data_IF_340789523170
#
_entry.id   IF_340789523170
#
_cell.length_a   1.000
_cell.length_b   1.000
_cell.length_c   1.000
_cell.angle_alpha   90.00
_cell.angle_beta   90.00
_cell.angle_gamma   90.00
#
_symmetry.space_group_name_H-M   'P 1'
#
loop_
_entity.id
_entity.type
_entity.pdbx_description
1 polymer ?
#
# COMPACT_ATOMS: atom_id res chain seq x y z
N UNK A 1 -19.10 48.65 17.79
CA UNK A 1 -18.85 47.43 18.37
C UNK A 1 -17.63 46.43 17.73
N UNK A 2 -16.96 46.70 17.91
CA UNK A 2 -15.84 45.78 16.91
C UNK A 2 -14.45 45.14 17.51
N UNK A 3 -14.89 44.09 17.87
CA UNK A 3 -13.98 43.27 19.23
C UNK A 3 -13.17 42.31 18.01
N UNK A 4 -11.99 43.15 18.18
CA UNK A 4 -10.55 42.81 17.53
C UNK A 4 -9.81 41.84 17.84
N UNK A 5 -10.24 40.61 18.15
CA UNK A 5 -8.79 39.51 18.40
C UNK A 5 -8.06 38.98 17.54
N UNK A 6 -7.01 39.91 17.81
CA UNK A 6 -5.61 39.56 17.46
C UNK A 6 -5.23 38.76 18.02
N UNK A 7 -5.32 37.08 17.49
CA UNK A 7 -4.74 35.58 18.08
C UNK A 7 -3.00 36.16 17.75
N UNK A 8 -2.31 36.19 19.34
CA UNK A 8 -0.66 36.04 19.02
C UNK A 8 -0.09 35.09 17.72
N UNK A 9 0.51 35.58 16.70
CA UNK A 9 1.45 34.89 16.27
C UNK A 9 2.20 34.26 17.38
N UNK A 10 2.05 32.54 17.19
CA UNK A 10 3.33 31.76 17.95
C UNK A 10 4.79 32.23 17.68
N UNK A 11 5.38 32.25 18.90
CA UNK A 11 6.81 32.88 18.54
C UNK A 11 7.44 31.61 17.52
N UNK A 12 8.19 32.68 16.48
CA UNK A 12 8.59 31.93 15.95
C UNK A 12 9.60 30.64 15.58
N UNK A 13 9.29 29.71 14.74
CA UNK A 13 9.89 28.60 14.22
C UNK A 13 11.11 28.77 14.65
N UNK A 14 11.94 27.68 15.92
CA UNK A 14 13.04 27.84 16.54
C UNK A 14 14.29 27.12 15.43
N UNK A 15 15.31 28.65 15.01
CA UNK A 15 16.15 28.57 13.94
C UNK A 15 16.66 26.55 14.67
N UNK A 16 16.75 26.20 13.05
CA UNK A 16 17.30 24.75 12.96
C UNK A 16 18.51 24.51 13.61
N UNK A 17 18.15 23.36 14.45
CA UNK A 17 18.98 23.05 15.37
C UNK A 17 20.28 22.26 14.79
N UNK A 18 21.35 22.28 14.89
CA UNK A 18 22.40 21.52 14.33
C UNK A 18 21.96 20.19 14.84
N UNK A 19 21.72 19.35 13.64
CA UNK A 19 21.91 17.91 13.83
C UNK A 19 23.03 17.49 14.97
N UNK A 20 22.99 16.43 15.81
CA UNK A 20 24.19 15.61 16.28
C UNK A 20 24.51 14.79 14.82
N UNK A 21 26.05 14.74 15.26
CA UNK A 21 26.53 13.41 14.24
C UNK A 21 25.63 12.60 14.19
N UNK A 22 25.12 11.70 15.30
CA UNK A 22 24.14 10.97 15.37
C UNK A 22 22.69 10.61 14.92
N UNK A 23 22.29 11.90 14.67
CA UNK A 23 21.13 12.01 14.33
C UNK A 23 21.50 12.21 12.57
N UNK A 24 22.36 12.54 11.67
CA UNK A 24 22.66 12.93 10.49
C UNK A 24 23.05 11.51 10.06
N UNK A 25 24.01 10.74 10.63
CA UNK A 25 24.09 9.05 10.21
C UNK A 25 22.75 8.32 10.00
N UNK A 26 22.00 8.31 11.39
CA UNK A 26 20.87 7.83 11.15
C UNK A 26 19.84 8.15 10.09
N UNK A 27 19.61 9.39 9.69
CA UNK A 27 19.46 9.74 8.36
C UNK A 27 19.49 9.28 6.96
N UNK A 28 20.85 9.63 7.27
CA UNK A 28 21.61 8.71 6.02
C UNK A 28 21.46 7.33 6.24
N UNK A 29 21.50 6.69 6.69
CA UNK A 29 20.93 5.16 6.69
C UNK A 29 19.55 5.26 6.33
N UNK A 30 18.77 5.84 6.91
CA UNK A 30 17.29 5.51 6.78
C UNK A 30 17.16 6.17 5.02
N UNK A 31 17.64 7.39 4.76
CA UNK A 31 17.21 7.64 3.60
C UNK A 31 18.26 6.57 2.53
N UNK A 32 19.52 5.98 3.06
CA UNK A 32 19.77 4.77 2.03
C UNK A 32 19.23 3.78 1.78
N UNK A 33 18.32 2.92 2.92
CA UNK A 33 17.39 2.65 2.93
C UNK A 33 16.43 2.19 1.80
N UNK A 34 15.79 3.40 1.90
CA UNK A 34 14.64 4.52 1.32
C UNK A 34 14.96 4.47 -0.32
N UNK A 35 16.28 4.64 -0.60
CA UNK A 35 16.70 5.19 -2.19
C UNK A 35 16.77 3.52 -2.42
N UNK A 36 17.42 2.10 -1.99
CA UNK A 36 17.71 1.30 -2.34
C UNK A 36 16.16 0.46 -2.35
N UNK A 37 15.07 0.71 -1.60
CA UNK A 37 13.80 0.21 -1.64
C UNK A 37 13.29 0.75 -3.31
N UNK A 38 13.23 2.30 -3.27
CA UNK A 38 12.63 2.67 -4.71
C UNK A 38 13.32 2.72 -6.04
N UNK A 39 14.53 1.98 -5.97
CA UNK A 39 15.15 1.67 -6.83
C UNK A 39 14.76 0.12 -7.16
N UNK A 40 14.86 -0.35 -6.35
CA UNK A 40 13.82 -1.67 -6.72
C UNK A 40 12.36 -1.95 -7.38
N UNK A 41 11.63 -0.97 -6.66
CA UNK A 41 10.49 -0.57 -6.94
C UNK A 41 10.24 -0.23 -8.44
N UNK A 42 11.34 0.83 -8.77
CA UNK A 42 11.05 1.47 -10.15
C UNK A 42 11.37 0.37 -11.20
N UNK A 43 12.42 -0.54 -10.80
CA UNK A 43 12.84 -1.24 -11.64
C UNK A 43 11.75 -2.21 -11.98
N UNK A 44 10.88 -2.72 -10.96
CA UNK A 44 9.37 -3.76 -11.01
C UNK A 44 8.47 -3.35 -11.49
N UNK A 45 8.10 -1.76 -12.03
CA UNK A 45 7.47 -1.18 -12.63
C UNK A 45 7.63 -1.10 -14.16
N UNK A 46 8.99 -1.56 -14.80
CA UNK A 46 9.32 -1.80 -16.20
C UNK A 46 8.16 -2.66 -16.36
N UNK A 47 7.68 -2.73 -17.50
CA UNK A 47 6.85 -3.64 -18.23
C UNK A 47 7.50 -5.36 -18.65
N UNK A 48 8.47 -5.28 -18.53
CA UNK A 48 9.19 -6.67 -18.86
C UNK A 48 8.69 -7.44 -17.49
N UNK A 49 9.16 -6.79 -16.27
CA UNK A 49 8.74 -7.17 -15.46
C UNK A 49 7.20 -7.70 -14.87
N UNK A 50 5.87 -7.55 -15.29
CA UNK A 50 4.82 -7.79 -15.49
C UNK A 50 4.29 -8.56 -16.85
N UNK A 51 5.31 -9.39 -17.28
CA UNK A 51 4.93 -10.73 -18.23
C UNK A 51 5.43 -11.98 -17.59
N UNK A 52 4.22 -12.86 -17.08
CA UNK A 52 4.31 -13.78 -16.50
C UNK A 52 5.20 -14.82 -17.02
N UNK A 53 6.26 -15.52 -16.40
CA UNK A 53 7.51 -16.65 -16.89
C UNK A 53 6.35 -17.59 -17.11
N UNK A 54 7.18 -18.23 -18.50
CA UNK A 54 6.63 -19.79 -18.71
C UNK A 54 6.33 -20.61 -17.85
N UNK A 55 5.13 -21.87 -17.84
CA UNK A 55 4.68 -22.53 -16.63
C UNK A 55 4.30 -22.26 -15.27
N UNK A 56 4.47 -20.67 -15.37
CA UNK A 56 3.80 -20.08 -13.85
C UNK A 56 2.29 -20.08 -14.14
N UNK A 57 1.75 -20.10 -12.67
CA UNK A 57 0.24 -19.73 -11.96
C UNK A 57 0.06 -18.22 -12.66
N UNK A 58 0.38 -17.38 -12.99
CA UNK A 58 -0.13 -16.20 -13.48
C UNK A 58 -0.09 -16.13 -15.35
N UNK A 59 1.11 -17.15 -15.77
CA UNK A 59 0.93 -17.78 -17.03
C UNK A 59 -0.20 -18.38 -17.61
N UNK A 60 -0.95 -19.50 -16.64
CA UNK A 60 -1.72 -20.60 -17.13
C UNK A 60 -2.89 -19.74 -16.88
N UNK A 61 -3.12 -18.33 -16.08
CA UNK A 61 -4.24 -17.34 -15.93
C UNK A 61 -4.16 -16.92 -17.44
N UNK A 62 -3.36 -16.04 -18.42
CA UNK A 62 -3.68 -15.64 -19.08
C UNK A 62 -4.18 -16.81 -20.56
N UNK A 63 -3.68 -17.83 -20.06
CA UNK A 63 -4.13 -18.47 -20.82
C UNK A 63 -5.39 -19.80 -20.51
N UNK A 64 -6.37 -18.67 -19.86
CA UNK A 64 -7.30 -19.72 -19.07
C UNK A 64 -8.18 -19.89 -20.23
N UNK A 65 -9.18 -20.48 -19.88
CA UNK A 65 -10.37 -21.15 -21.14
C UNK A 65 -11.48 -21.03 -20.43
N UNK A 66 -11.80 -19.95 -19.30
CA UNK A 66 -12.98 -19.72 -18.86
C UNK A 66 -14.05 -18.83 -19.97
N UNK A 67 -15.52 -19.16 -19.35
CA UNK A 67 -16.24 -19.22 -20.23
C UNK A 67 -17.36 -17.85 -19.64
N UNK A 68 -18.26 -17.14 -20.38
CA UNK A 68 -19.35 -16.51 -19.68
C UNK A 68 -20.49 -17.52 -19.89
N UNK A 69 -21.41 -16.46 -19.69
CA UNK A 69 -23.13 -17.25 -19.17
C UNK A 69 -23.40 -18.27 -20.60
N UNK A 70 -22.66 -17.61 -21.72
CA UNK A 70 -22.99 -18.04 -23.12
C UNK A 70 -22.06 -18.93 -24.28
N UNK A 71 -21.48 -19.32 -22.84
CA UNK A 71 -20.80 -20.84 -23.63
C UNK A 71 -19.69 -20.09 -24.24
N UNK A 72 -19.03 -18.06 -24.20
CA UNK A 72 -18.11 -17.66 -25.24
C UNK A 72 -16.52 -17.63 -23.91
N UNK A 73 -15.36 -17.81 -24.83
CA UNK A 73 -14.60 -17.38 -23.84
C UNK A 73 -14.56 -16.26 -23.35
N UNK A 74 -13.85 -15.93 -21.92
CA UNK A 74 -13.47 -14.46 -21.63
C UNK A 74 -12.38 -13.83 -22.68
N UNK A 75 -12.76 -12.87 -22.22
CA UNK A 75 -11.85 -12.04 -23.32
C UNK A 75 -10.40 -11.60 -22.42
N UNK A 76 -9.72 -11.14 -23.56
CA UNK A 76 -7.84 -11.22 -22.81
C UNK A 76 -8.10 -10.11 -21.28
N UNK A 77 -9.00 -9.17 -21.62
CA UNK A 77 -9.26 -8.17 -20.37
C UNK A 77 -9.49 -8.38 -19.03
N UNK A 78 -10.41 -9.69 -18.93
CA UNK A 78 -10.84 -9.94 -17.42
C UNK A 78 -9.55 -10.84 -16.71
N UNK A 79 -8.54 -11.71 -17.60
CA UNK A 79 -7.49 -12.00 -16.53
C UNK A 79 -6.37 -10.64 -16.38
N UNK A 80 -5.91 -9.81 -17.17
CA UNK A 80 -5.48 -8.82 -16.56
C UNK A 80 -5.68 -7.72 -16.03
N UNK A 81 -6.51 -7.08 -15.83
CA UNK A 81 -7.14 -6.36 -15.04
C UNK A 81 -6.86 -6.47 -13.38
N UNK A 82 -6.40 -7.74 -13.06
CA UNK A 82 -5.99 -8.11 -11.62
C UNK A 82 -4.22 -7.53 -11.49
N UNK A 83 -3.90 -7.64 -12.47
CA UNK A 83 -2.35 -7.36 -12.42
C UNK A 83 -2.21 -5.69 -13.13
N UNK A 84 -2.73 -5.15 -13.67
CA UNK A 84 -2.99 -3.79 -13.90
C UNK A 84 -3.44 -3.11 -12.72
N UNK A 85 -4.03 -3.82 -11.78
CA UNK A 85 -4.76 -3.18 -10.21
C UNK A 85 -3.10 -3.20 -9.66
N UNK A 86 -2.72 -4.49 -9.15
CA UNK A 86 -1.38 -4.38 -9.12
C UNK A 86 -0.14 -3.74 -9.41
N UNK A 87 -0.41 -3.49 -10.53
CA UNK A 87 0.94 -2.47 -10.85
C UNK A 87 0.51 -1.19 -9.96
N UNK A 88 -0.56 -0.38 -10.30
CA UNK A 88 -0.95 0.66 -9.74
C UNK A 88 -0.71 0.66 -8.46
N UNK A 89 -0.95 -0.33 -7.95
CA UNK A 89 -0.75 -0.25 -6.01
C UNK A 89 1.22 -0.43 -5.65
N UNK A 90 1.85 -1.28 -7.15
CA UNK A 90 3.06 -0.70 -6.88
C UNK A 90 3.95 0.69 -7.10
N UNK A 91 2.98 1.33 -7.97
CA UNK A 91 3.48 2.42 -8.39
C UNK A 91 2.91 3.11 -7.06
N UNK A 92 1.88 3.10 -6.29
CA UNK A 92 1.61 3.96 -4.82
C UNK A 92 2.59 3.38 -4.18
N UNK A 93 2.71 1.89 -3.83
CA UNK A 93 4.03 2.26 -3.07
C UNK A 93 5.72 2.48 -3.23
N UNK A 94 5.69 3.05 -4.52
CA UNK A 94 6.91 3.69 -4.45
C UNK A 94 6.73 5.31 -4.52
N UNK A 95 5.70 5.83 -4.65
CA UNK A 95 5.42 7.33 -4.61
C UNK A 95 5.39 7.42 -2.76
N UNK A 96 4.70 6.62 -2.43
CA UNK A 96 4.60 6.40 -0.91
C UNK A 96 6.60 6.25 -0.37
N UNK A 97 6.81 5.71 -0.60
CA UNK A 97 8.81 5.32 -0.21
C UNK A 97 9.43 6.39 -0.56
N UNK A 98 9.41 7.54 -1.80
CA UNK A 98 9.79 8.62 -2.32
C UNK A 98 9.51 9.80 -1.87
N UNK A 99 8.18 9.73 -0.97
CA UNK A 99 7.11 10.83 -0.01
C UNK A 99 8.02 10.72 1.55
N UNK A 100 8.25 9.10 1.78
CA UNK A 100 9.03 8.99 2.76
C UNK A 100 10.27 9.68 3.10
N UNK A 101 11.05 9.14 1.50
CA UNK A 101 12.35 9.89 1.85
C UNK A 101 12.88 11.08 1.77
N UNK A 102 11.75 12.15 0.95
CA UNK A 102 11.55 13.55 0.94
C UNK A 102 11.16 14.05 2.13
N UNK A 103 10.64 13.66 3.13
CA UNK A 103 9.96 13.93 4.62
C UNK A 103 11.50 13.66 5.17
N UNK A 104 12.52 12.97 4.74
CA UNK A 104 13.79 12.84 5.55
C UNK A 104 14.71 14.17 5.29
N UNK A 105 14.51 15.02 3.95
CA UNK A 105 15.87 15.88 3.23
C UNK A 105 15.68 17.15 3.76
N UNK A 106 16.76 17.95 4.05
CA UNK A 106 16.54 19.29 3.89
C UNK A 106 15.30 20.01 3.30
N UNK A 107 14.40 21.31 3.95
CA UNK A 107 14.62 21.61 5.15
C UNK A 107 13.88 20.84 6.55
N UNK A 108 13.54 19.27 6.41
CA UNK A 108 13.08 18.68 6.85
C UNK A 108 14.08 17.95 7.94
N UNK A 109 14.93 18.84 8.76
CA UNK A 109 16.03 17.72 9.29
C UNK A 109 15.40 18.21 11.19
N UNK A 110 15.71 17.38 12.19
CA UNK A 110 14.92 17.05 12.99
C UNK A 110 14.14 18.97 13.85
N UNK A 111 12.89 18.41 14.34
CA UNK A 111 12.34 17.07 14.46
C UNK A 111 11.50 16.90 13.22
N UNK A 112 11.92 15.84 12.17
CA UNK A 112 11.01 15.30 11.29
C UNK A 112 9.42 15.87 11.12
N UNK A 113 9.06 15.96 10.01
CA UNK A 113 7.57 15.91 10.11
C UNK A 113 6.59 14.31 10.52
N UNK A 114 6.10 14.87 11.86
CA UNK A 114 5.85 13.98 12.87
C UNK A 114 4.83 12.49 12.59
N UNK A 115 3.90 13.23 11.74
CA UNK A 115 2.73 12.48 11.41
C UNK A 115 2.69 11.87 10.22
N UNK A 116 3.23 12.68 8.91
CA UNK A 116 3.45 12.47 7.90
C UNK A 116 4.52 11.25 7.20
N UNK A 117 5.30 10.43 8.02
CA UNK A 117 6.08 9.38 7.63
C UNK A 117 5.27 7.92 8.26
N UNK A 118 4.33 8.41 9.16
CA UNK A 118 3.51 6.91 9.33
C UNK A 118 1.77 7.40 8.73
N UNK A 119 1.22 8.52 7.55
CA UNK A 119 0.97 8.11 6.93
C UNK A 119 1.30 7.90 5.88
N UNK A 120 2.17 8.32 5.49
CA UNK A 120 2.78 7.60 4.17
C UNK A 120 3.20 6.00 4.37
N UNK A 121 3.60 5.57 5.73
CA UNK A 121 3.79 4.52 5.76
C UNK A 121 2.39 3.28 5.99
N UNK A 122 1.25 4.04 6.79
CA UNK A 122 -0.02 3.39 6.14
C UNK A 122 -0.32 3.10 4.78
N UNK A 123 -0.59 4.61 4.40
CA UNK A 123 -0.74 4.12 2.67
C UNK A 123 0.02 3.17 1.97
N UNK A 124 1.58 3.29 1.91
CA UNK A 124 2.35 1.97 1.59
C UNK A 124 2.06 0.40 2.04
N UNK A 125 1.10 0.20 3.09
CA UNK A 125 1.02 -0.56 3.80
C UNK A 125 -0.25 -0.94 3.11
N UNK A 126 -1.37 -0.62 3.25
CA UNK A 126 -2.85 -0.24 2.43
C UNK A 126 -2.65 -0.71 1.19
N UNK A 127 -2.00 0.05 0.30
CA UNK A 127 -1.60 -0.54 -1.28
C UNK A 127 -1.13 -1.54 -1.33
N UNK A 128 0.29 -2.22 -0.72
CA UNK A 128 0.90 -3.51 -0.53
C UNK A 128 -0.34 -4.53 -0.67
N UNK A 129 -0.68 -4.27 0.68
CA UNK A 129 -2.30 -5.14 1.39
C UNK A 129 -3.11 -5.44 0.65
N UNK A 130 -3.40 -4.23 -0.25
CA UNK A 130 -4.35 -4.94 -1.30
C UNK A 130 -3.84 -5.61 -2.17
N UNK A 131 -2.72 -5.05 -3.25
CA UNK A 131 -2.31 -6.27 -4.35
C UNK A 131 -2.08 -7.60 -3.75
N UNK A 132 -1.35 -7.63 -2.50
CA UNK A 132 -0.94 -8.83 -1.79
C UNK A 132 -2.24 -9.62 -2.01
N UNK A 133 -3.00 -8.67 -1.42
CA UNK A 133 -4.37 -10.26 -1.31
C UNK A 133 -4.84 -10.38 -3.01
N UNK A 134 -4.94 -9.49 -3.79
CA UNK A 134 -5.44 -9.68 -5.12
C UNK A 134 -3.98 -10.40 -5.59
N UNK A 135 -3.00 -10.66 -5.25
CA UNK A 135 -2.20 -11.52 -6.38
C UNK A 135 -1.82 -12.75 -5.48
N UNK A 136 -2.32 -13.31 -5.06
CA UNK A 136 -2.24 -14.74 -4.10
C UNK A 136 -2.36 -15.92 -5.05
N UNK A 137 -0.63 -16.64 -4.95
CA UNK A 137 -0.79 -17.62 -6.51
C UNK A 137 -1.28 -18.83 -6.01
N UNK A 138 -2.08 -18.64 -5.02
CA UNK A 138 -3.35 -19.68 -4.82
C UNK A 138 -4.36 -19.94 -5.41
N UNK A 139 -5.05 -18.89 -5.98
CA UNK A 139 -6.50 -18.53 -6.59
C UNK A 139 -5.99 -18.91 -8.10
N UNK A 140 -7.35 -19.53 -8.19
CA UNK A 140 -7.61 -19.59 -9.93
C UNK A 140 -8.07 -18.43 -10.19
N UNK A 141 -7.76 -18.57 -11.92
CA UNK A 141 -8.30 -17.10 -12.94
C UNK A 141 -9.61 -16.64 -12.76
N UNK A 142 -10.80 -17.13 -12.42
CA UNK A 142 -11.86 -16.70 -11.88
C UNK A 142 -11.88 -16.46 -10.64
N UNK A 143 -11.53 -17.08 -9.72
CA UNK A 143 -11.52 -16.50 -8.49
C UNK A 143 -10.96 -14.91 -8.48
N UNK A 144 -9.49 -15.23 -9.26
CA UNK A 144 -9.08 -13.25 -9.22
C UNK A 144 -9.65 -12.44 -10.01
N UNK A 145 -10.44 -12.92 -11.28
CA UNK A 145 -11.68 -12.34 -11.78
C UNK A 145 -12.70 -12.02 -10.66
N UNK A 146 -13.13 -12.83 -10.05
CA UNK A 146 -13.76 -12.24 -9.21
C UNK A 146 -13.78 -11.68 -8.29
N UNK A 147 -12.33 -11.52 -7.74
CA UNK A 147 -12.08 -10.62 -6.89
C UNK A 147 -11.46 -8.92 -7.20
N UNK A 148 -11.29 -8.90 -8.47
CA UNK A 148 -10.88 -7.94 -8.86
C UNK A 148 -12.35 -7.21 -9.25
N UNK A 149 -13.61 -7.94 -10.01
CA UNK A 149 -14.89 -7.27 -10.25
C UNK A 149 -15.96 -6.75 -8.61
N UNK A 150 -14.97 -7.63 -7.68
CA UNK A 150 -16.07 -7.23 -6.38
C UNK A 150 -14.98 -5.65 -5.66
N UNK A 151 -14.18 -5.48 -6.06
CA UNK A 151 -13.49 -4.18 -5.72
C UNK A 151 -14.41 -3.17 -6.63
N UNK A 152 -14.07 -3.57 -7.90
CA UNK A 152 -14.43 -2.56 -8.52
C UNK A 152 -16.11 -1.73 -8.38
N UNK A 153 -17.19 -2.99 -7.77
CA UNK A 153 -18.13 -2.97 -7.55
C UNK A 153 -18.12 -2.56 -6.32
N UNK A 154 -17.45 -2.48 -4.86
CA UNK A 154 -17.36 -1.48 -4.08
C UNK A 154 -16.92 -0.11 -4.08
N UNK A 155 -15.93 0.35 -5.32
CA UNK A 155 -16.00 1.43 -5.78
C UNK A 155 -16.70 2.32 -6.35
N UNK A 156 -17.38 1.58 -7.20
CA UNK A 156 -18.69 2.10 -8.15
C UNK A 156 -19.65 2.39 -7.27
N UNK A 157 -20.35 1.81 -6.27
CA UNK A 157 -21.28 1.45 -4.92
C UNK A 157 -20.78 3.29 -4.13
N UNK A 158 -19.35 3.68 -3.88
CA UNK A 158 -18.79 4.49 -3.34
C UNK A 158 -18.57 5.74 -3.85
N UNK A 159 -18.65 5.36 -5.12
CA UNK A 159 -19.03 6.48 -6.71
C UNK A 159 -20.40 7.44 -6.45
N UNK A 160 -20.86 6.37 -6.67
CA UNK A 160 -22.86 6.63 -6.57
C UNK A 160 -22.79 7.35 -5.48
N UNK A 161 -22.55 6.77 -3.89
CA UNK A 161 -22.93 7.79 -2.45
C UNK A 161 -21.68 8.84 -2.95
N UNK A 162 -21.24 9.06 -3.22
CA UNK A 162 -19.99 10.57 -3.18
C UNK A 162 -20.98 11.56 -4.17
N UNK A 163 -21.48 10.95 -5.24
CA UNK A 163 -22.55 11.65 -6.54
C UNK A 163 -23.46 11.60 -5.44
N UNK A 164 -24.25 10.76 -5.13
CA UNK A 164 -25.63 11.22 -4.12
C UNK A 164 -25.11 12.78 -2.89
N UNK A 165 -24.03 12.50 -2.37
CA UNK A 165 -23.42 13.63 -1.92
C UNK A 165 -22.85 15.06 -2.66
N UNK A 166 -23.18 15.56 -3.94
CA UNK A 166 -22.44 16.46 -4.57
C UNK A 166 -21.32 16.01 -5.54
N UNK A 167 -20.05 15.24 -5.03
CA UNK A 167 -18.97 15.35 -5.74
C UNK A 167 -19.14 14.19 -7.07
N UNK A 168 -18.37 14.85 -7.76
CA UNK A 168 -18.63 14.43 -9.33
C UNK A 168 -18.23 12.71 -9.41
N UNK A 169 -18.57 11.51 -10.36
CA UNK A 169 -19.49 12.48 -11.55
C UNK A 169 -20.84 12.01 -10.67
N UNK A 170 -21.81 13.07 -11.71
CA UNK A 170 -22.96 13.60 -11.45
C UNK A 170 -23.88 11.63 -11.06
N UNK A 171 -24.94 11.89 -10.58
CA UNK A 171 -25.26 10.41 -9.81
C UNK A 171 -26.15 9.65 -10.97
N UNK A 172 -25.94 10.31 -12.27
CA UNK A 172 -26.94 9.22 -13.95
C UNK A 172 -25.44 8.77 -14.00
N UNK A 173 -24.53 9.14 -14.37
CA UNK A 173 -23.24 8.98 -14.84
C UNK A 173 -22.69 7.67 -13.81
N UNK A 174 -22.90 7.60 -12.12
CA UNK A 174 -22.26 6.82 -11.46
C UNK A 174 -23.29 5.85 -11.44
N UNK A 175 -24.80 6.02 -11.68
CA UNK A 175 -25.39 4.92 -11.63
C UNK A 175 -25.08 4.53 -13.15
N UNK A 176 -25.16 4.62 -14.38
CA UNK A 176 -24.81 3.81 -15.72
C UNK A 176 -23.44 3.29 -15.11
N UNK A 177 -22.61 3.78 -14.61
CA UNK A 177 -21.50 2.71 -14.46
C UNK A 177 -21.48 1.97 -13.69
N UNK A 178 -22.26 1.99 -12.71
CA UNK A 178 -22.11 0.93 -11.59
C UNK A 178 -23.09 -0.48 -12.26
N UNK A 179 -24.43 0.05 -13.35
CA UNK A 179 -25.02 -1.02 -13.59
C UNK A 179 -24.54 -1.44 -15.09
N UNK A 180 -23.57 -1.33 -15.78
CA UNK A 180 -22.61 -1.67 -16.69
C UNK A 180 -21.94 -2.68 -15.95
N UNK A 181 -20.88 -2.00 -14.92
CA UNK A 181 -20.49 -3.11 -13.98
C UNK A 181 -21.01 -4.60 -13.48
N UNK A 182 -22.66 -4.40 -13.13
CA UNK A 182 -23.22 -5.29 -12.68
C UNK A 182 -23.81 -6.45 -14.03
N UNK A 183 -24.07 -5.64 -14.98
CA UNK A 183 -24.18 -6.43 -16.29
C UNK A 183 -22.90 -7.13 -16.56
N UNK A 184 -21.82 -6.47 -16.74
CA UNK A 184 -20.76 -7.36 -17.39
C UNK A 184 -20.17 -8.29 -16.10
N UNK A 185 -20.72 -8.08 -14.51
CA UNK A 185 -20.32 -9.74 -13.85
C UNK A 185 -21.86 -10.73 -14.19
N UNK A 186 -22.87 -10.57 -14.46
CA UNK A 186 -23.57 -11.15 -14.69
C UNK A 186 -23.18 -11.54 -15.64
N UNK A 187 -22.84 -11.14 -17.02
CA UNK A 187 -22.29 -11.85 -18.23
C UNK A 187 -21.17 -13.12 -18.41
N UNK A 188 -20.08 -12.45 -17.31
CA UNK A 188 -19.29 -13.50 -17.32
C UNK A 188 -19.70 -14.89 -16.14
N UNK A 189 -20.91 -14.74 -16.18
CA UNK A 189 -21.45 -15.73 -15.22
C UNK A 189 -21.10 -15.56 -13.66
N UNK A 190 -20.42 -15.20 -12.99
CA UNK A 190 -19.86 -14.50 -11.89
C UNK A 190 -20.82 -14.22 -10.88
N UNK A 191 -21.75 -15.21 -9.99
CA UNK A 191 -22.64 -15.02 -8.95
C UNK A 191 -22.54 -13.60 -8.12
N UNK A 192 -23.47 -13.25 -8.11
CA UNK A 192 -23.08 -11.94 -7.19
C UNK A 192 -24.21 -12.07 -5.85
N UNK A 193 -23.75 -11.03 -4.78
CA UNK A 193 -24.53 -10.94 -3.51
C UNK A 193 -24.24 -9.67 -3.25
N UNK A 194 -24.83 -8.24 -3.15
CA UNK A 194 -25.28 -7.27 -2.41
C UNK A 194 -24.62 -7.46 -1.02
N UNK A 195 -25.19 -8.56 -0.22
CA UNK A 195 -25.07 -8.25 1.20
C UNK A 195 -24.80 -9.91 1.79
N UNK A 196 -23.78 -9.89 2.63
CA UNK A 196 -22.61 -9.61 2.14
C UNK A 196 -22.36 -9.10 0.62
N UNK A 197 -21.22 -8.37 0.57
CA UNK A 197 -20.65 -7.72 -1.08
C UNK A 197 -20.05 -8.92 -1.04
N UNK A 198 -20.54 -9.73 -1.79
CA UNK A 198 -19.56 -10.75 -2.73
C UNK A 198 -19.86 -11.27 -4.15
N UNK A 199 -18.65 -11.95 -4.74
CA UNK A 199 -18.81 -12.11 -6.11
C UNK A 199 -18.40 -13.38 -6.41
N UNK A 200 -18.84 -14.46 -6.68
CA UNK A 200 -18.41 -15.90 -6.61
C UNK A 200 -17.92 -16.45 -5.64
N UNK A 201 -18.37 -16.28 -4.49
CA UNK A 201 -18.26 -16.64 -2.73
C UNK A 201 -17.14 -15.45 -2.28
N UNK A 202 -16.03 -14.89 -3.24
CA UNK A 202 -14.90 -13.75 -2.89
C UNK A 202 -15.97 -12.44 -1.75
N UNK A 203 -15.11 -12.39 -1.12
CA UNK A 203 -15.06 -11.25 -0.11
C UNK A 203 -14.10 -10.12 0.05
N UNK A 204 -14.56 -8.54 -0.03
CA UNK A 204 -13.61 -8.01 0.07
C UNK A 204 -12.93 -7.76 2.04
N UNK A 205 -11.83 -8.77 2.19
CA UNK A 205 -11.49 -8.18 3.55
C UNK A 205 -11.04 -6.39 3.84
N UNK A 206 -11.52 -6.50 5.35
CA UNK A 206 -10.92 -5.32 5.94
C UNK A 206 -9.72 -4.87 5.36
N UNK A 207 -8.89 -3.72 5.75
CA UNK A 207 -7.68 -3.07 5.21
C UNK A 207 -6.87 -3.79 6.07
N UNK A 208 -7.42 -3.83 7.80
CA UNK A 208 -7.04 -4.33 8.35
C UNK A 208 -6.29 -5.96 8.44
N UNK A 209 -7.49 -6.94 7.48
CA UNK A 209 -7.28 -8.06 7.85
C UNK A 209 -6.05 -8.38 6.57
N UNK A 210 -6.07 -7.08 5.59
CA UNK A 210 -5.00 -7.24 4.28
C UNK A 210 -3.76 -6.73 4.57
N UNK A 211 -3.67 -5.84 5.67
CA UNK A 211 -2.31 -5.50 5.87
C UNK A 211 -1.55 -6.69 7.39
N UNK A 212 -2.36 -7.21 7.84
CA UNK A 212 -2.57 -8.09 8.41
C UNK A 212 -1.24 -9.42 8.12
N UNK A 213 -2.58 -9.70 6.93
CA UNK A 213 -1.95 -10.95 5.90
C UNK A 213 -0.55 -10.37 5.69
N UNK A 214 -0.53 -9.48 4.95
CA UNK A 214 1.20 -8.90 4.15
C UNK A 214 2.43 -8.81 5.47
N UNK A 215 1.88 -8.68 6.93
CA UNK A 215 2.97 -8.57 7.47
C UNK A 215 3.36 -9.67 8.62
N UNK A 216 2.06 -11.22 8.10
CA UNK A 216 2.43 -12.68 8.70
C UNK A 216 3.63 -12.80 8.68
N UNK A 217 4.23 -13.22 9.65
CA UNK A 217 5.54 -14.08 9.54
C UNK A 217 6.55 -13.15 9.12
N UNK A 218 6.93 -12.38 9.12
CA UNK A 218 7.99 -11.11 9.05
C UNK A 218 8.36 -10.08 9.93
N UNK A 219 7.25 -9.91 10.46
CA UNK A 219 7.54 -8.56 11.74
C UNK A 219 7.41 -9.19 12.82
N UNK A 220 8.16 -9.62 13.94
CA UNK A 220 7.86 -10.02 15.09
C UNK A 220 7.18 -9.09 16.32
N UNK A 221 5.76 -9.45 16.37
CA UNK A 221 5.17 -8.64 17.77
C UNK A 221 3.98 -7.33 17.02
N UNK A 222 3.28 -6.74 17.45
CA UNK A 222 2.42 -5.68 17.71
C UNK A 222 2.25 -4.87 16.26
N UNK A 223 2.18 -5.85 15.46
CA UNK A 223 1.83 -4.96 14.15
C UNK A 223 -0.06 -4.04 13.75
N UNK A 224 -0.66 -5.41 14.51
CA UNK A 224 -2.15 -4.67 14.53
C UNK A 224 -1.94 -3.15 15.23
N UNK A 225 -1.27 -3.13 16.58
CA UNK A 225 -1.02 -2.20 17.59
C UNK A 225 -0.47 -1.25 16.41
N UNK A 226 0.29 -0.98 15.62
CA UNK A 226 0.97 -0.06 15.37
C UNK A 226 0.19 0.50 14.02
N UNK A 227 -0.74 -0.45 13.16
CA UNK A 227 -1.20 0.35 12.45
C UNK A 227 -2.43 0.56 12.90
N UNK A 228 -2.97 0.35 13.66
CA UNK A 228 -4.42 1.01 14.20
C UNK A 228 -4.05 2.75 14.75
N UNK A 229 -2.80 2.54 15.23
CA UNK A 229 -1.94 4.06 15.80
C UNK A 229 -1.79 4.69 14.42
N UNK A 230 -1.47 3.55 13.34
CA UNK A 230 -1.05 4.67 12.22
C UNK A 230 -2.38 5.24 11.51
N UNK A 231 -3.32 4.10 11.63
CA UNK A 231 -5.08 4.57 11.17
C UNK A 231 -5.47 6.06 12.17
N UNK A 232 -5.51 5.79 13.04
CA UNK A 232 -6.24 7.01 14.21
C UNK A 232 -5.03 8.22 13.46
N UNK A 233 -3.54 8.05 13.55
CA UNK A 233 -3.38 9.15 13.07
C UNK A 233 -3.20 9.89 11.68
N UNK A 234 -4.00 8.96 10.50
CA UNK A 234 -4.32 9.30 9.24
C UNK A 234 -5.60 10.19 9.40
N UNK A 235 -6.52 8.94 10.33
CA UNK A 235 -7.94 10.13 10.84
C UNK A 235 -7.85 11.48 11.34
N UNK A 236 -6.94 11.94 11.72
CA UNK A 236 -6.88 13.27 12.96
C UNK A 236 -7.36 12.52 13.90
N UNK A 237 -7.48 11.56 14.35
CA UNK A 237 -7.92 10.88 15.85
C UNK A 237 -6.99 11.22 16.88
N UNK A 238 -7.81 11.90 17.97
CA UNK A 238 -7.17 12.82 19.11
C UNK A 238 -6.46 11.40 19.94
N UNK A 239 -6.98 10.78 20.35
CA UNK A 239 -6.40 9.61 20.03
C UNK A 239 -5.07 8.72 19.67
N UNK A 240 -4.93 9.04 18.91
CA UNK A 240 -3.63 8.31 18.20
C UNK A 240 -2.52 9.25 18.06
N UNK A 241 -3.03 11.03 17.94
CA UNK A 241 -1.88 12.01 17.92
C UNK A 241 -1.57 12.04 19.46
N UNK A 242 -2.58 11.30 20.30
CA UNK A 242 -2.11 12.06 21.66
C UNK A 242 -1.17 10.91 22.56
N UNK A 243 -1.38 9.34 22.04
CA UNK A 243 -1.06 8.39 22.18
C UNK A 243 0.96 8.40 21.46
N UNK A 244 0.56 9.15 20.56
CA UNK A 244 2.27 9.08 19.99
C UNK A 244 3.08 10.51 20.90
N UNK A 245 2.45 11.71 21.24
CA UNK A 245 2.60 12.65 22.16
C UNK A 245 2.93 12.08 23.56
N UNK A 246 2.27 11.27 23.87
CA UNK A 246 3.36 10.44 25.18
C UNK A 246 3.99 9.28 25.14
N UNK A 247 4.37 8.81 23.96
CA UNK A 247 5.31 7.69 23.80
C UNK A 247 6.72 8.43 23.73
N UNK A 248 6.57 9.62 23.12
CA UNK A 248 7.96 10.54 22.51
C UNK A 248 7.90 12.18 22.87
N UNK A 249 6.78 12.61 23.18
CA UNK A 249 6.98 14.33 23.41
C UNK A 249 6.21 14.75 22.09
N UNK A 250 6.42 16.20 21.53
CA UNK A 250 6.22 16.47 19.98
C UNK A 250 7.28 15.85 19.10
N UNK A 251 8.36 15.29 19.47
CA UNK A 251 9.32 14.68 18.55
C UNK A 251 8.87 13.00 18.33
N UNK A 252 9.10 13.36 16.85
CA UNK A 252 9.56 11.36 16.72
C UNK A 252 10.56 10.82 17.08
N UNK A 253 10.47 9.95 17.76
CA UNK A 253 12.12 8.89 17.84
C UNK A 253 12.63 8.78 16.68
N UNK A 254 14.02 8.50 16.93
CA UNK A 254 14.59 7.35 16.14
C UNK A 254 14.23 6.23 15.79
N UNK A 255 13.78 5.63 16.99
CA UNK A 255 13.07 4.37 17.02
C UNK A 255 11.54 4.12 16.35
N UNK A 256 10.85 5.29 16.10
CA UNK A 256 9.83 5.31 15.77
C UNK A 256 9.97 5.56 14.52
N UNK A 257 10.78 6.43 13.82
CA UNK A 257 11.17 6.67 12.06
C UNK A 257 11.82 5.53 11.72
N UNK A 258 12.59 5.16 12.81
CA UNK A 258 13.54 3.68 12.33
C UNK A 258 12.04 2.42 11.84
N UNK A 259 11.20 2.52 12.20
CA UNK A 259 9.79 1.54 12.19
C UNK A 259 9.03 1.91 11.48
N UNK A 260 8.88 3.10 10.99
CA UNK A 260 7.92 3.47 9.83
C UNK A 260 8.38 2.93 8.94
N UNK A 261 9.42 3.65 8.60
CA UNK A 261 10.61 3.07 7.35
C UNK A 261 10.47 1.82 7.70
N UNK A 262 10.67 0.69 8.54
CA UNK A 262 11.43 -0.79 8.03
C UNK A 262 9.78 -1.21 8.18
N UNK A 263 8.58 -0.70 8.18
CA UNK A 263 6.98 -1.43 7.96
C UNK A 263 7.02 -0.70 6.17
N UNK A 264 7.55 0.07 5.93
CA UNK A 264 7.05 0.55 4.47
C UNK A 264 8.17 -0.58 3.74
N UNK A 265 9.07 -0.55 3.70
CA UNK A 265 9.99 -1.50 3.19
C UNK A 265 9.68 -2.99 3.41
N UNK A 266 9.22 -2.89 4.35
CA UNK A 266 8.85 -4.78 4.21
C UNK A 266 7.63 -5.23 3.68
N UNK A 267 6.24 -4.19 3.78
CA UNK A 267 5.27 -4.03 2.50
C UNK A 267 5.31 -4.16 1.25
N UNK A 268 6.59 -3.68 0.63
CA UNK A 268 7.55 -3.50 -0.24
C UNK A 268 7.85 -5.37 -0.76
N UNK A 269 8.57 -5.68 0.21
CA UNK A 269 9.09 -7.01 -0.13
C UNK A 269 8.33 -7.75 -0.16
N UNK A 270 7.42 -7.97 0.97
CA UNK A 270 6.62 -8.91 0.95
C UNK A 270 5.34 -8.81 -0.23
N UNK A 271 4.90 -7.90 -0.95
CA UNK A 271 4.58 -7.51 -2.34
C UNK A 271 5.35 -8.13 -3.35
N UNK A 272 6.49 -7.75 -3.63
CA UNK A 272 7.06 -8.32 -4.56
C UNK A 272 7.54 -9.96 -4.27
N UNK A 273 7.76 -10.08 -3.48
CA UNK A 273 7.57 -12.04 -2.98
C UNK A 273 6.52 -12.52 -3.78
N UNK A 274 5.35 -12.00 -3.03
CA UNK A 274 3.92 -12.45 -3.53
C UNK A 274 4.30 -12.76 -5.02
N UNK A 275 4.36 -11.22 -5.58
CA UNK A 275 4.01 -11.29 -7.08
C UNK A 275 5.25 -12.28 -8.32
N UNK A 276 6.66 -12.19 -7.25
CA UNK A 276 7.44 -13.55 -7.96
C UNK A 276 6.90 -14.88 -7.85
N UNK A 277 6.55 -15.25 -6.88
CA UNK A 277 6.16 -16.51 -6.30
C UNK A 277 4.56 -16.67 -7.23
N UNK A 278 3.96 -15.78 -7.81
CA UNK A 278 2.90 -16.63 -8.90
C UNK A 278 3.52 -15.90 -10.25
N UNK A 279 4.80 -15.69 -10.47
CA UNK A 279 5.25 -15.74 -11.75
C UNK A 279 5.89 -14.48 -12.58
N UNK A 280 5.51 -13.11 -11.61
CA UNK A 280 5.97 -12.03 -12.23
C UNK A 280 7.73 -12.28 -12.11
N UNK A 281 7.92 -11.62 -12.96
CA UNK A 281 9.77 -10.75 -13.20
C UNK A 281 10.67 -12.05 -13.13
N UNK A 282 11.23 -12.03 -12.60
CA UNK A 282 12.07 -13.20 -11.98
C UNK A 282 12.06 -14.06 -10.59
N UNK A 283 13.04 -15.03 -10.68
CA UNK A 283 12.34 -16.35 -10.09
C UNK A 283 12.31 -15.87 -8.29
N UNK A 284 12.09 -15.92 -7.42
CA UNK A 284 11.89 -15.33 -6.00
C UNK A 284 13.57 -15.39 -5.65
N UNK A 285 14.14 -16.75 -5.92
CA UNK A 285 15.47 -16.68 -5.54
C UNK A 285 16.66 -15.94 -6.58
N UNK A 286 16.40 -15.10 -6.98
CA UNK A 286 17.40 -14.41 -8.23
C UNK A 286 17.89 -13.19 -7.26
N UNK A 287 19.78 -13.28 -7.75
CA UNK A 287 20.57 -12.54 -6.75
C UNK A 287 20.10 -11.13 -6.04
N UNK A 288 19.46 -10.65 -7.87
CA UNK A 288 18.65 -8.96 -7.35
C UNK A 288 18.11 -8.89 -5.96
N UNK A 289 17.18 -10.06 -5.78
CA UNK A 289 15.94 -10.02 -4.57
C UNK A 289 16.60 -10.22 -3.36
N UNK A 290 18.02 -11.18 -3.38
CA UNK A 290 18.40 -11.60 -2.29
C UNK A 290 19.70 -9.97 -1.96
N UNK A 291 20.16 -9.73 -3.33
CA UNK A 291 20.68 -8.58 -2.93
C UNK A 291 20.30 -7.37 -2.21
N UNK A 292 18.73 -7.20 -2.69
CA UNK A 292 18.22 -6.00 -2.18
C UNK A 292 18.31 -6.65 -0.14
N UNK A 293 17.59 -7.68 -0.45
CA UNK A 293 17.43 -8.03 0.96
C UNK A 293 18.47 -7.88 1.91
N UNK A 294 19.73 -8.85 1.92
CA UNK A 294 20.74 -8.65 2.01
C UNK A 294 21.17 -6.64 2.40
N UNK A 295 21.22 -6.36 1.64
CA UNK A 295 21.73 -4.56 0.91
C UNK A 295 20.82 -3.73 2.63
N UNK A 296 19.61 -3.98 2.49
CA UNK A 296 18.75 -3.29 3.35
C UNK A 296 18.78 -3.65 4.78
N UNK A 297 18.50 -5.31 5.03
CA UNK A 297 18.78 -5.88 6.39
C UNK A 297 20.05 -5.79 6.80
N UNK A 298 21.24 -5.38 6.35
CA UNK A 298 22.57 -5.15 7.22
C UNK A 298 22.45 -3.54 7.76
N UNK A 299 21.82 -2.47 6.95
CA UNK A 299 21.23 -1.28 7.10
C UNK A 299 20.91 -1.13 8.24
N UNK A 300 19.63 -2.15 8.22
CA UNK A 300 18.43 -1.69 9.62
C UNK A 300 18.81 -2.61 10.70
N UNK A 301 19.86 -3.60 10.36
CA UNK A 301 20.59 -4.19 11.58
C UNK A 301 21.48 -3.08 12.31
N UNK A 302 22.21 -2.53 11.86
CA UNK A 302 23.15 -1.37 11.64
C UNK A 302 22.76 -0.22 12.37
N UNK A 303 21.39 0.44 12.44
CA UNK A 303 20.54 1.68 12.91
C UNK A 303 20.05 0.56 14.21
N UNK A 304 19.12 -0.76 13.94
CA UNK A 304 18.86 -1.08 15.92
C UNK A 304 19.64 -1.47 16.71
N UNK A 305 21.07 -1.66 16.44
CA UNK A 305 22.50 -1.93 17.15
C UNK A 305 22.82 -0.70 18.10
N UNK A 306 22.52 -0.02 16.86
CA UNK A 306 22.99 1.88 17.57
C UNK A 306 22.08 2.25 18.62
N UNK A 307 20.80 1.75 18.07
CA UNK A 307 19.63 2.26 19.23
C UNK A 307 19.21 1.42 20.25
N UNK A 308 19.75 0.46 20.51
CA UNK A 308 19.55 -0.43 21.46
C UNK A 308 20.13 0.00 22.55
#
# INVERSE_FOLDING_TARGET
MGVTTSFPLAPGFPAAQTTSPDGDWLLGQLREVLDLTSRAAVRRLDPAFWQPRPGSTFRDELANTEVDVHGAPWGPQEPTMAFEMAQLSMLAVEDYLTGIRKLLEPPFPPPAPKLGSAVLCRSALESAGFAFWLMDPQLTVRQRVARTYLVLWDENKTALKNAKAGAPPNIAQAQADLSTLITRIDDLGLARAPKPLSVSGETLPSKTERVTALLAGKVSGGHEVVYSLYSAVAHGEMTGILSRRLAGGWTITPRQLTQNVELAVVAFGQLQQRLCLGGMGSAPDEVANQLWEHNVGRRLLAVRRRLA
#
